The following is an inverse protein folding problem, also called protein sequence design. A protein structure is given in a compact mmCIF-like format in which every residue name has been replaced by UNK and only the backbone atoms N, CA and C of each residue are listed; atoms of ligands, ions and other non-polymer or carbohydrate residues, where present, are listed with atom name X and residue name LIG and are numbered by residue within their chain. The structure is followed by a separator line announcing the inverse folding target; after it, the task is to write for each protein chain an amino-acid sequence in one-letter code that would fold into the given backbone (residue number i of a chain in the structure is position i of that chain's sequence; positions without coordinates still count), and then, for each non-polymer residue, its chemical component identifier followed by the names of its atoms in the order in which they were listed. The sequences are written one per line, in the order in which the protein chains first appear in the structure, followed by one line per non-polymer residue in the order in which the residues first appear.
data_IF_806502210440
#
_entry.id   IF_806502210440
#
_cell.length_a   1.000
_cell.length_b   1.000
_cell.length_c   1.000
_cell.angle_alpha   90.00
_cell.angle_beta   90.00
_cell.angle_gamma   90.00
#
_symmetry.space_group_name_H-M   'P 1'
#
loop_
_entity.id
_entity.type
_entity.pdbx_description
1 polymer ?
#
# COMPACT_ATOMS: atom_id res chain seq x y z
N UNK A 1 -6.20 4.20 12.75
CA UNK A 1 -7.21 3.52 12.39
C UNK A 1 -7.50 4.69 11.58
N UNK A 2 -7.81 5.32 11.66
CA UNK A 2 -8.73 6.61 10.87
C UNK A 2 -7.46 7.11 9.90
N UNK A 3 -5.94 7.60 10.36
CA UNK A 3 -5.09 7.83 9.57
C UNK A 3 -4.79 6.53 8.22
N UNK A 4 -4.90 5.48 8.88
CA UNK A 4 -4.35 4.32 8.20
C UNK A 4 -5.81 4.12 7.21
N UNK A 5 -6.80 4.23 7.32
CA UNK A 5 -7.79 3.95 6.41
C UNK A 5 -8.43 5.38 5.60
N UNK A 6 -7.70 6.55 5.72
CA UNK A 6 -7.52 7.35 5.52
C UNK A 6 -6.39 7.57 4.02
N UNK A 7 -5.06 7.16 4.32
CA UNK A 7 -3.96 6.81 3.27
C UNK A 7 -4.66 5.14 2.69
N UNK A 8 -5.02 4.65 2.88
CA UNK A 8 -5.29 3.50 2.09
C UNK A 8 -6.63 4.03 0.87
N UNK A 9 -7.63 4.61 0.88
CA UNK A 9 -8.04 5.50 0.02
C UNK A 9 -7.69 6.29 -1.15
N UNK A 10 -6.51 7.09 -0.57
CA UNK A 10 -5.75 8.38 -1.18
C UNK A 10 -5.10 7.75 -2.23
N UNK A 11 -4.21 6.24 -1.50
CA UNK A 11 -3.16 5.75 -2.63
C UNK A 11 -3.38 4.71 -3.83
N UNK A 12 -3.01 4.76 -4.42
CA UNK A 12 -3.35 3.94 -5.80
C UNK A 12 -3.56 2.77 -5.61
N UNK A 13 -3.39 1.81 -4.62
CA UNK A 13 -3.46 0.41 -4.50
C UNK A 13 -4.88 0.22 -4.64
N UNK A 14 -5.10 -0.96 -4.97
CA UNK A 14 -6.72 -1.45 -4.85
C UNK A 14 -6.58 -2.45 -4.43
N UNK A 15 -8.14 -2.76 -3.53
CA UNK A 15 -8.45 -4.32 -3.17
C UNK A 15 -7.75 -5.39 -3.40
N UNK A 16 -7.43 -5.58 -4.15
CA UNK A 16 -6.81 -6.78 -4.94
C UNK A 16 -5.08 -7.09 -4.92
N UNK A 17 -4.90 -5.58 -4.16
CA UNK A 17 -2.98 -5.71 -4.43
C UNK A 17 -3.15 -6.01 -2.51
N UNK A 18 -4.08 -5.55 -1.59
CA UNK A 18 -3.71 -6.37 -0.31
C UNK A 18 -4.47 -7.68 0.10
N UNK A 19 -4.91 -8.39 -1.37
CA UNK A 19 -5.47 -9.70 -0.98
C UNK A 19 -4.47 -10.63 -1.17
N UNK A 20 -3.45 -9.84 -2.38
CA UNK A 20 -2.11 -10.44 -2.74
C UNK A 20 -1.22 -10.13 -1.86
N UNK A 21 -0.76 -9.41 -1.28
CA UNK A 21 -0.20 -9.00 -0.14
C UNK A 21 -0.68 -9.88 1.51
N UNK A 22 -1.54 -9.95 1.66
CA UNK A 22 -1.80 -11.13 2.72
C UNK A 22 -1.85 -12.65 2.48
N UNK A 23 -1.75 -13.29 1.22
CA UNK A 23 -1.62 -14.34 0.97
C UNK A 23 -0.13 -14.87 0.75
N UNK A 24 0.54 -13.50 -0.28
CA UNK A 24 2.19 -13.78 -0.32
C UNK A 24 2.76 -12.79 -0.28
N UNK A 25 4.30 -12.54 -0.32
CA UNK A 25 4.41 -11.45 -0.51
C UNK A 25 5.07 -10.57 -1.67
N UNK A 26 5.22 -9.37 -2.30
CA UNK A 26 5.17 -8.86 -3.18
C UNK A 26 6.41 -8.01 -3.04
N UNK A 27 7.62 -7.67 -4.06
CA UNK A 27 8.18 -6.47 -3.85
C UNK A 27 7.88 -5.81 -5.13
N UNK A 28 8.04 -4.58 -4.56
CA UNK A 28 7.96 -3.21 -5.61
C UNK A 28 8.23 -3.33 -7.17
N UNK A 29 9.32 -3.97 -7.02
CA UNK A 29 9.42 -4.32 -8.70
C UNK A 29 8.70 -5.63 -9.26
N UNK A 30 8.61 -6.31 -8.41
CA UNK A 30 7.68 -7.54 -9.03
C UNK A 30 5.91 -7.12 -9.04
N UNK A 31 5.34 -6.55 -8.39
CA UNK A 31 4.43 -5.44 -8.55
C UNK A 31 4.41 -4.79 -9.72
N UNK A 32 5.10 -3.92 -10.02
CA UNK A 32 5.05 -3.42 -11.15
C UNK A 32 5.41 -3.86 -13.28
N UNK A 33 6.50 -5.54 -12.41
CA UNK A 33 6.23 -6.53 -13.58
C UNK A 33 4.93 -6.91 -13.96
N UNK A 34 4.44 -7.02 -13.18
CA UNK A 34 2.76 -7.87 -13.71
C UNK A 34 1.90 -7.41 -14.69
N UNK A 35 1.90 -8.25 -15.16
CA UNK A 35 0.73 -7.76 -16.12
C UNK A 35 -0.60 -7.78 -16.34
N UNK A 36 -1.41 -8.37 -14.54
CA UNK A 36 -2.46 -7.73 -14.18
C UNK A 36 -2.42 -6.41 -13.13
N UNK A 37 -1.47 -5.49 -13.57
CA UNK A 37 -1.23 -4.19 -12.70
C UNK A 37 -2.71 -3.44 -13.10
N UNK A 38 -3.71 -3.47 -14.05
CA UNK A 38 -4.72 -2.42 -13.81
C UNK A 38 -5.44 -3.18 -12.54
N UNK A 39 -5.58 -4.48 -12.02
CA UNK A 39 -6.10 -5.11 -10.71
C UNK A 39 -5.44 -4.70 -9.97
N UNK A 40 -4.30 -3.98 -9.67
CA UNK A 40 -3.23 -3.97 -8.38
C UNK A 40 -3.66 -2.39 -8.09
N UNK A 41 -3.71 -2.08 -8.81
CA UNK A 41 -3.42 -0.36 -9.04
C UNK A 41 -3.94 0.40 -9.80
N UNK A 42 -4.84 1.61 -9.48
CA UNK A 42 -5.46 2.40 -10.37
C UNK A 42 -4.68 3.09 -11.58
N UNK A 43 -3.42 3.73 -11.35
CA UNK A 43 -2.91 3.89 -12.34
C UNK A 43 -1.32 3.27 -12.32
N UNK A 44 -0.73 2.80 -13.87
CA UNK A 44 0.35 3.06 -14.07
C UNK A 44 1.42 3.55 -12.96
N UNK A 45 2.43 2.36 -12.64
CA UNK A 45 3.53 3.18 -11.19
C UNK A 45 4.58 2.60 -11.60
N UNK A 46 5.64 3.12 -11.31
CA UNK A 46 7.10 2.78 -11.93
C UNK A 46 7.54 2.33 -10.54
N UNK A 47 8.65 1.35 -10.26
CA UNK A 47 9.21 0.48 -9.06
C UNK A 47 9.65 1.55 -8.08
N UNK A 48 10.23 2.73 -8.17
CA UNK A 48 10.78 3.94 -7.17
C UNK A 48 9.52 4.40 -6.85
N UNK A 49 8.63 4.84 -7.19
CA UNK A 49 7.39 5.28 -7.05
C UNK A 49 6.81 4.38 -5.87
N UNK A 50 6.06 3.34 -6.51
CA UNK A 50 5.77 2.42 -5.68
C UNK A 50 6.47 1.85 -4.38
N UNK A 51 8.13 2.00 -4.76
CA UNK A 51 8.91 1.21 -3.41
C UNK A 51 8.46 2.06 -2.12
N UNK A 52 8.87 3.67 -2.70
CA UNK A 52 8.25 4.96 -1.82
C UNK A 52 6.40 4.60 -1.22
N UNK A 53 5.79 4.27 -1.43
CA UNK A 53 4.43 3.51 -1.58
C UNK A 53 4.55 3.08 -0.36
N UNK A 54 4.95 2.08 -0.13
CA UNK A 54 4.84 0.76 0.48
C UNK A 54 5.85 1.00 1.42
N UNK A 55 7.03 1.64 1.29
CA UNK A 55 7.50 2.26 2.58
C UNK A 55 6.49 3.25 3.60
N UNK A 56 5.62 3.97 3.00
CA UNK A 56 4.57 4.49 3.78
C UNK A 56 3.71 3.75 4.29
N UNK A 57 3.06 2.84 3.58
CA UNK A 57 2.11 2.28 4.01
C UNK A 57 2.57 0.88 5.60
N UNK A 58 3.80 1.25 5.34
CA UNK A 58 5.09 0.19 6.47
C UNK A 58 5.20 1.34 7.49
N UNK A 59 5.30 2.21 7.39
CA UNK A 59 5.54 3.42 8.18
C UNK A 59 4.12 3.72 8.94
N UNK A 60 2.91 3.10 8.36
CA UNK A 60 1.33 3.38 9.36
C UNK A 60 1.30 1.44 9.92
N UNK A 61 2.18 0.94 9.90
CA UNK A 61 1.92 -0.40 9.99
C UNK A 61 0.77 -1.67 9.58
N UNK A 62 0.21 -0.71 8.18
CA UNK A 62 -0.26 -1.55 7.35
C UNK A 62 -0.18 -2.67 6.57
N UNK A 63 1.86 -2.59 6.11
CA UNK A 63 2.19 -3.37 5.75
C UNK A 63 3.66 -3.80 6.35
N UNK A 64 4.61 -4.97 6.27
CA UNK A 64 5.57 -4.74 6.73
C UNK A 64 6.41 -6.12 5.58
N UNK A 65 7.79 -5.62 5.88
CA UNK A 65 8.39 -6.61 5.53
C UNK A 65 8.76 -7.99 5.35
N UNK A 66 9.03 -8.72 4.30
CA UNK A 66 9.24 -9.82 4.61
C UNK A 66 10.25 -10.44 5.27
N UNK A 67 10.30 -11.43 5.80
CA UNK A 67 11.99 -12.16 6.99
C UNK A 67 11.85 -13.42 6.34
N UNK A 68 13.01 -13.74 5.78
CA UNK A 68 13.27 -14.91 5.55
C UNK A 68 14.71 -15.52 6.37
N UNK A 69 15.31 -16.60 5.76
CA UNK A 69 16.65 -16.71 6.42
C UNK A 69 17.66 -16.18 6.46
N UNK A 70 18.00 -14.81 5.81
CA UNK A 70 18.93 -14.46 6.42
C UNK A 70 18.33 -12.57 6.55
N UNK A 71 17.58 -12.60 6.79
CA UNK A 71 16.78 -11.11 7.17
C UNK A 71 16.01 -10.42 6.61
N UNK A 72 15.42 -9.30 6.52
CA UNK A 72 14.57 -8.47 5.72
C UNK A 72 14.84 -8.61 4.04
N UNK A 73 13.22 -8.99 3.37
CA UNK A 73 14.12 -8.69 1.90
C UNK A 73 12.99 -7.69 1.32
N UNK A 74 13.37 -7.10 0.32
CA UNK A 74 12.30 -6.16 -0.19
C UNK A 74 10.57 -6.41 -0.56
N UNK A 75 10.34 -7.88 -0.17
CA UNK A 75 8.68 -8.29 -0.34
C UNK A 75 7.99 -7.38 0.85
N UNK A 76 6.86 -7.46 0.56
CA UNK A 76 6.02 -6.80 1.54
C UNK A 76 5.05 -7.99 1.79
N UNK A 77 4.16 -7.83 3.27
CA UNK A 77 3.07 -8.78 3.52
C UNK A 77 2.32 -7.39 4.38
N UNK A 78 0.82 -7.84 4.23
CA UNK A 78 -0.34 -7.38 4.75
C UNK A 78 -0.47 -7.39 6.53
N UNK A 79 -0.05 -6.40 7.48
CA UNK A 79 -0.33 -6.69 8.80
C UNK A 79 -1.62 -7.23 9.37
N UNK A 80 -1.74 -7.59 10.99
CA UNK A 80 -3.10 -8.04 11.36
C UNK A 80 -3.51 -6.18 11.48
N UNK A 81 -2.84 -5.36 11.77
CA UNK A 81 -3.50 -4.10 11.45
C UNK A 81 -3.85 -3.41 9.96
N UNK A 82 -3.33 -3.79 9.22
CA UNK A 82 -3.80 -3.52 7.62
C UNK A 82 -4.92 -4.43 7.69
N UNK A 83 -5.50 -5.51 8.10
CA UNK A 83 -6.78 -6.73 7.94
C UNK A 83 -7.53 -5.36 8.46
N UNK A 84 -7.61 -5.26 9.65
CA UNK A 84 -8.69 -4.04 10.05
C UNK A 84 -9.12 -3.05 9.42
N UNK A 85 -7.65 -2.60 8.91
CA UNK A 85 -7.89 -1.28 8.41
C UNK A 85 -8.95 -1.23 7.07
N UNK A 86 -8.67 -2.86 6.43
CA UNK A 86 -9.53 -2.90 5.24
C UNK A 86 -10.91 -3.63 5.63
N UNK A 87 -11.32 -3.98 6.75
CA UNK A 87 -12.33 -4.66 7.37
C UNK A 87 -13.70 -3.70 6.83
N UNK A 88 -13.93 -2.77 6.58
CA UNK A 88 -14.97 -1.43 5.85
C UNK A 88 -15.12 -1.88 4.52
N UNK A 89 -13.83 -2.46 3.82
CA UNK A 89 -13.93 -2.56 2.29
C UNK A 89 -13.40 -4.17 1.45
N UNK A 90 -14.42 -4.80 2.37
CA UNK A 90 -14.23 -6.46 1.61
C UNK A 90 -13.84 -6.21 0.05
N UNK A 91 -14.22 -6.03 -0.60
CA UNK A 91 -14.16 -5.89 -2.19
C UNK A 91 -13.48 -4.99 -2.73
N UNK A 92 -13.90 -3.71 -2.70
CA UNK A 92 -13.77 -2.22 -3.44
C UNK A 92 -13.20 -1.33 -2.02
N UNK A 93 -11.97 -0.69 -2.40
CA UNK A 93 -11.89 0.41 -1.45
C UNK A 93 -11.99 1.85 -2.43
N UNK A 94 -13.22 2.44 -1.65
CA UNK A 94 -13.62 3.79 -2.23
C UNK A 94 -12.52 4.74 -2.22
N UNK A 95 -12.03 5.46 -3.40
CA UNK A 95 -11.12 6.84 -3.87
C UNK A 95 -11.80 7.78 -2.81
N UNK A 96 -10.91 8.38 -2.11
CA UNK A 96 -10.97 9.85 -1.52
C UNK A 96 -11.27 10.81 -2.21
N UNK A 97 -12.05 11.77 -1.71
CA UNK A 97 -12.39 12.59 -2.21
C UNK A 97 -10.91 13.58 -2.58
N UNK A 98 -11.14 14.80 -3.83
CA UNK A 98 -9.98 15.40 -3.87
C UNK A 98 -9.46 15.90 -3.00
N UNK A 99 -9.66 17.15 -2.12
CA UNK A 99 -9.39 17.77 -0.89
C UNK A 99 -8.75 16.39 -0.16
N UNK A 100 -9.11 15.57 0.39
CA UNK A 100 -8.60 14.56 1.47
C UNK A 100 -7.31 14.02 0.58
N UNK A 101 -7.45 13.35 -0.81
CA UNK A 101 -5.97 13.42 -1.27
C UNK A 101 -4.86 14.34 -1.52
N UNK A 102 -5.19 15.44 -1.93
CA UNK A 102 -4.67 16.72 -1.70
C UNK A 102 -4.04 17.01 -0.26
N UNK A 103 -4.40 16.65 0.94
CA UNK A 103 -4.11 16.90 2.20
C UNK A 103 -3.44 15.41 2.27
N UNK A 104 -3.63 14.56 2.02
CA UNK A 104 -3.13 13.12 2.41
C UNK A 104 -1.02 13.22 1.55
N UNK A 105 -1.43 14.08 0.35
CA UNK A 105 -0.55 14.37 -0.35
C UNK A 105 0.54 14.90 0.46
N UNK A 106 0.07 16.12 0.57
CA UNK A 106 0.93 17.12 1.14
C UNK A 106 1.69 16.54 2.99
N UNK A 107 1.07 15.89 3.42
CA UNK A 107 1.67 15.10 4.78
C UNK A 107 2.26 13.93 4.49
N UNK A 108 2.57 13.53 3.63
CA UNK A 108 3.23 11.96 2.72
C UNK A 108 4.46 13.03 2.14
N UNK A 109 4.78 14.41 1.74
CA UNK A 109 5.79 15.01 0.99
C UNK A 109 6.24 16.16 2.43
N UNK A 110 6.04 16.24 3.00
CA UNK A 110 6.53 16.99 4.49
C UNK A 110 7.94 16.46 4.82
N UNK A 111 8.83 17.27 4.79
CA UNK A 111 9.79 17.06 5.37
C UNK A 111 9.68 16.20 6.63
N UNK A 112 10.61 15.77 6.64
CA UNK A 112 11.09 14.77 8.61
C UNK A 112 12.02 15.12 9.11
N UNK A 113 12.41 16.03 9.64
CA UNK A 113 13.05 16.30 11.06
C UNK A 113 12.14 16.37 12.36
#
# INVERSE_FOLDING_TARGET
MRRARQAVRCLPFQRNFYRNVEQSALSSSELVARSDWPAQTRRRLNSSETEDLLIWLIQLGVLRREVDGQGLTERVRLTPLGREVLVPWPETIPAAGLGSRLVHWCRRRRPRW
#
